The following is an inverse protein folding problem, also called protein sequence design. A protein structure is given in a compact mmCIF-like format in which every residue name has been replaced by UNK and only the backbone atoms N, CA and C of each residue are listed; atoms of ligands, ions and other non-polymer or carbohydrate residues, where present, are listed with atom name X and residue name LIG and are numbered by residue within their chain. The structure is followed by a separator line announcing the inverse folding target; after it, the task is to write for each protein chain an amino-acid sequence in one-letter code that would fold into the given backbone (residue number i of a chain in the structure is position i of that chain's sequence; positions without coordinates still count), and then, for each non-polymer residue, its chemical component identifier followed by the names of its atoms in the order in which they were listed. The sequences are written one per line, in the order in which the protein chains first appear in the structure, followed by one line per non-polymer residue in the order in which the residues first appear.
data_IF_282246882428
#
_entry.id   IF_282246882428
#
_cell.length_a   1.000
_cell.length_b   1.000
_cell.length_c   1.000
_cell.angle_alpha   90.00
_cell.angle_beta   90.00
_cell.angle_gamma   90.00
#
_symmetry.space_group_name_H-M   'P 1'
#
loop_
_entity.id
_entity.type
_entity.pdbx_description
1 polymer ?
#
# COMPACT_ATOMS: atom_id res chain seq x y z
N UNK A 1 -5.00 -19.49 -0.72
CA UNK A 1 -3.86 -18.68 -0.03
C UNK A 1 -3.39 -18.75 1.22
N UNK A 2 -2.15 -18.32 1.91
CA UNK A 2 -1.71 -18.75 2.72
C UNK A 2 -2.38 -17.47 4.16
N UNK A 3 -2.98 -18.33 5.12
CA UNK A 3 -3.80 -17.35 6.17
C UNK A 3 -2.80 -16.82 6.47
N UNK A 4 -3.04 -15.60 7.04
CA UNK A 4 -2.20 -15.00 7.71
C UNK A 4 -2.63 -14.44 8.88
N UNK A 5 -1.92 -14.35 10.17
CA UNK A 5 -2.31 -14.16 11.51
C UNK A 5 -2.12 -12.60 11.50
N UNK A 6 -3.51 -11.72 11.15
CA UNK A 6 -3.20 -10.42 10.98
C UNK A 6 -2.95 -9.65 12.05
N UNK A 7 -3.09 -10.07 13.59
CA UNK A 7 -2.71 -9.04 14.70
C UNK A 7 -1.19 -9.37 14.57
N UNK A 8 -0.47 -10.43 14.15
CA UNK A 8 0.79 -10.60 13.83
C UNK A 8 1.50 -9.25 12.77
N UNK A 9 0.47 -9.26 11.80
CA UNK A 9 0.69 -8.58 10.69
C UNK A 9 0.34 -7.11 11.41
N UNK A 10 -0.12 -6.60 12.36
CA UNK A 10 -0.79 -5.60 12.73
C UNK A 10 0.51 -5.04 13.59
N UNK A 11 1.29 -5.64 14.58
CA UNK A 11 1.98 -5.12 15.07
C UNK A 11 3.36 -5.42 14.95
N UNK A 12 3.90 -5.98 13.63
CA UNK A 12 4.96 -5.73 12.50
C UNK A 12 4.72 -4.95 12.25
N UNK A 13 3.94 -4.28 11.02
CA UNK A 13 3.59 -2.58 10.75
C UNK A 13 3.21 -1.67 11.64
N UNK A 14 3.20 -2.07 12.57
CA UNK A 14 3.37 -1.17 13.68
C UNK A 14 4.79 -0.37 14.17
N UNK A 15 5.44 -2.08 14.44
CA UNK A 15 6.88 -1.86 14.87
C UNK A 15 7.64 -1.06 13.64
N UNK A 16 7.65 -1.75 12.17
CA UNK A 16 8.14 -1.03 11.04
C UNK A 16 8.18 0.73 11.10
N UNK A 17 6.58 1.12 11.52
CA UNK A 17 6.07 2.58 11.49
C UNK A 17 6.58 3.25 12.55
N UNK A 18 7.08 2.86 13.82
CA UNK A 18 7.60 3.23 15.00
C UNK A 18 9.30 4.16 14.30
N UNK A 19 9.48 2.16 14.05
CA UNK A 19 11.50 2.68 13.55
C UNK A 19 11.76 3.58 12.19
N UNK A 20 10.23 3.94 11.62
CA UNK A 20 10.66 4.63 10.34
C UNK A 20 10.47 5.75 11.19
N UNK A 21 9.19 5.81 11.84
CA UNK A 21 9.15 7.61 12.61
C UNK A 21 10.04 7.81 13.41
N UNK A 22 10.97 7.23 13.81
CA UNK A 22 12.36 7.41 14.36
C UNK A 22 13.30 7.77 13.69
N UNK A 23 13.53 7.42 13.02
CA UNK A 23 14.63 7.43 12.13
C UNK A 23 14.26 8.93 10.96
N UNK A 24 13.23 9.19 11.31
CA UNK A 24 12.88 10.53 10.90
C UNK A 24 13.37 11.63 11.75
N UNK A 25 12.46 11.21 12.99
CA UNK A 25 13.08 12.58 14.28
C UNK A 25 14.48 12.85 14.33
N UNK A 26 15.44 11.82 14.48
CA UNK A 26 16.65 11.49 14.33
C UNK A 26 17.48 11.84 13.30
N UNK A 27 16.96 12.42 12.03
CA UNK A 27 17.51 13.07 11.04
C UNK A 27 16.90 14.33 11.16
N UNK A 28 15.84 14.85 11.36
CA UNK A 28 15.18 15.63 11.44
C UNK A 28 16.10 16.84 12.42
N UNK A 29 16.32 16.27 13.55
CA UNK A 29 16.94 16.72 14.70
C UNK A 29 18.53 17.08 14.25
N UNK A 30 19.26 16.42 13.58
CA UNK A 30 20.76 15.68 12.98
C UNK A 30 20.84 17.07 12.16
N UNK A 31 19.90 17.20 10.87
CA UNK A 31 19.71 18.19 10.06
C UNK A 31 19.41 19.21 10.48
N UNK A 32 18.86 19.53 11.51
CA UNK A 32 17.85 20.57 11.78
C UNK A 32 16.62 21.06 10.90
N UNK A 33 15.94 20.24 10.08
CA UNK A 33 14.95 20.36 9.34
C UNK A 33 13.83 19.59 9.39
N UNK A 34 13.17 19.98 9.21
CA UNK A 34 11.38 19.17 9.17
C UNK A 34 10.89 19.07 8.18
N UNK A 35 11.66 19.22 6.64
CA UNK A 35 10.33 19.68 5.53
C UNK A 35 9.66 18.15 5.04
N UNK A 36 10.48 17.34 5.69
CA UNK A 36 9.66 15.63 5.29
C UNK A 36 8.15 15.07 6.41
N UNK A 37 7.83 16.66 7.18
CA UNK A 37 6.42 16.38 8.14
C UNK A 37 5.85 15.91 7.33
N UNK A 38 5.56 16.07 5.87
CA UNK A 38 4.40 15.53 5.36
C UNK A 38 4.13 14.35 5.32
N UNK A 39 5.66 13.68 5.30
CA UNK A 39 5.55 12.01 4.84
C UNK A 39 4.51 11.26 5.88
N UNK A 40 5.02 12.37 7.07
CA UNK A 40 3.92 11.39 8.49
C UNK A 40 2.37 11.19 8.07
N UNK A 41 2.19 12.60 7.67
CA UNK A 41 0.88 13.07 6.93
C UNK A 41 0.33 11.79 6.06
N UNK A 42 1.32 11.84 4.93
CA UNK A 42 0.83 10.31 4.01
C UNK A 42 0.60 9.32 4.65
N UNK A 43 1.69 8.69 5.68
CA UNK A 43 2.30 7.73 5.92
C UNK A 43 0.62 7.09 7.31
N UNK A 44 -0.06 8.47 7.59
CA UNK A 44 -1.18 8.05 8.24
C UNK A 44 -2.25 7.47 7.46
N UNK A 45 -2.67 8.38 6.31
CA UNK A 45 -3.39 8.40 5.25
C UNK A 45 -3.03 6.83 4.92
N UNK A 46 -2.26 6.22 4.90
CA UNK A 46 -2.05 4.52 4.74
C UNK A 46 -2.18 4.06 5.25
N UNK A 47 -2.54 4.34 6.75
CA UNK A 47 -2.95 3.21 7.25
C UNK A 47 -4.51 3.29 7.58
N UNK A 48 -4.96 4.57 7.14
CA UNK A 48 -6.65 4.09 6.62
C UNK A 48 -7.29 3.06 6.22
N UNK A 49 -6.69 2.67 5.13
CA UNK A 49 -7.04 1.81 4.10
C UNK A 49 -7.12 0.00 4.37
N UNK A 50 -5.87 0.36 5.79
CA UNK A 50 -5.24 -1.14 6.14
C UNK A 50 -6.61 -1.55 7.25
N UNK A 51 -6.82 -0.06 8.12
CA UNK A 51 -7.98 -0.41 8.65
C UNK A 51 -9.39 -0.86 8.47
N UNK A 52 -9.67 -0.14 7.44
CA UNK A 52 -11.13 -0.47 6.74
C UNK A 52 -10.92 -2.34 6.10
N UNK A 53 -9.64 -2.19 5.78
CA UNK A 53 -9.30 -3.51 5.16
C UNK A 53 -9.75 -4.93 6.33
N UNK A 54 -9.03 -4.41 7.68
CA UNK A 54 -9.03 -5.55 8.51
C UNK A 54 -10.20 -5.82 9.33
N UNK A 55 -11.27 -4.49 9.03
CA UNK A 55 -12.82 -4.39 9.55
C UNK A 55 -13.77 -5.53 8.74
N UNK A 56 -13.20 -5.43 7.07
CA UNK A 56 -14.34 -5.63 6.05
C UNK A 56 -13.96 -7.28 6.11
N UNK A 57 -12.32 -8.03 6.50
CA UNK A 57 -11.66 -9.20 6.79
C UNK A 57 -12.75 -9.89 8.35
N UNK A 58 -12.64 -9.19 9.30
CA UNK A 58 -13.31 -9.15 10.58
C UNK A 58 -14.93 -9.24 10.13
N UNK A 59 -15.61 -8.87 9.61
CA UNK A 59 -16.94 -8.86 9.09
C UNK A 59 -16.94 -10.12 8.33
N UNK A 60 -16.45 -10.35 7.50
CA UNK A 60 -16.26 -11.68 6.16
C UNK A 60 -16.46 -13.12 6.92
N UNK A 61 -15.93 -12.57 8.05
CA UNK A 61 -15.68 -13.77 9.11
C UNK A 61 -17.01 -14.18 9.79
N UNK A 62 -17.58 -13.27 10.19
CA UNK A 62 -18.95 -13.28 10.74
C UNK A 62 -19.86 -14.11 10.29
N UNK A 63 -20.82 -15.27 10.37
CA UNK A 63 -22.20 -15.70 10.12
C UNK A 63 -23.11 -14.98 9.89
N UNK A 64 -23.16 -13.71 10.62
CA UNK A 64 -23.79 -12.83 10.73
C UNK A 64 -24.25 -11.57 8.75
N UNK A 65 -25.42 -12.34 8.07
CA UNK A 65 -26.13 -11.91 7.23
C UNK A 65 -25.88 -10.26 7.10
N UNK A 66 -26.18 -9.52 8.37
CA UNK A 66 -25.92 -7.63 8.47
C UNK A 66 -24.40 -7.57 8.37
N UNK A 67 -23.54 -8.25 8.22
CA UNK A 67 -21.96 -7.88 7.90
C UNK A 67 -21.88 -7.90 6.70
N UNK A 68 -22.42 -8.22 5.78
CA UNK A 68 -22.78 -7.96 4.16
C UNK A 68 -22.35 -6.57 3.87
N UNK A 69 -23.64 -5.59 4.82
CA UNK A 69 -24.08 -4.23 4.47
C UNK A 69 -22.87 -3.55 5.03
N UNK A 70 -22.10 -3.57 5.87
CA UNK A 70 -21.05 -3.16 6.55
C UNK A 70 -19.40 -3.61 5.75
N UNK A 71 -19.56 -4.44 5.76
CA UNK A 71 -17.98 -5.07 4.30
C UNK A 71 -17.77 -4.27 3.47
N UNK A 72 -19.05 -3.91 2.62
CA UNK A 72 -19.08 -3.08 1.32
C UNK A 72 -19.11 -2.16 1.38
N UNK A 73 -19.05 -1.15 2.02
CA UNK A 73 -18.92 0.41 2.24
C UNK A 73 -17.55 0.50 2.77
N UNK A 74 -17.45 -0.63 4.05
CA UNK A 74 -15.78 -0.92 3.95
C UNK A 74 -14.75 -1.01 2.97
N UNK A 75 -15.21 -1.57 1.94
CA UNK A 75 -14.10 -1.95 0.76
C UNK A 75 -14.38 -1.60 -0.53
N UNK A 76 -15.24 -0.15 0.01
CA UNK A 76 -15.41 1.20 -0.69
C UNK A 76 -14.86 2.36 -0.50
N UNK A 77 -14.46 2.19 1.13
CA UNK A 77 -13.67 3.18 1.26
C UNK A 77 -12.22 2.62 1.47
N UNK A 78 -12.00 1.31 1.66
CA UNK A 78 -10.09 1.07 1.26
C UNK A 78 -10.53 1.45 -0.49
N UNK A 79 -11.18 1.01 -1.75
CA UNK A 79 -10.32 1.23 -2.62
C UNK A 79 -10.33 3.05 -2.89
N UNK A 80 -11.20 3.83 -2.15
CA UNK A 80 -10.83 5.22 -2.37
C UNK A 80 -9.61 5.82 -1.71
N UNK A 81 -9.48 5.21 -0.48
CA UNK A 81 -8.02 5.53 0.38
C UNK A 81 -6.78 4.46 -0.36
N UNK A 82 -7.06 3.66 -0.92
CA UNK A 82 -5.95 2.50 -1.17
C UNK A 82 -4.55 3.24 -2.00
N UNK A 83 -5.20 4.03 -2.90
CA UNK A 83 -3.87 4.96 -3.39
C UNK A 83 -3.03 5.97 -2.17
N UNK A 84 -3.10 6.12 -1.36
CA UNK A 84 -2.64 6.82 -0.45
C UNK A 84 -1.27 6.09 0.43
N UNK A 85 -1.90 4.69 0.41
CA UNK A 85 -0.62 3.72 0.76
C UNK A 85 0.31 4.31 -0.09
N UNK A 86 0.44 4.26 -1.56
CA UNK A 86 1.43 4.09 -2.61
C UNK A 86 1.84 5.86 -2.82
N UNK A 87 0.92 6.36 -2.48
CA UNK A 87 1.51 8.25 -2.79
C UNK A 87 2.69 8.06 -2.08
N UNK A 88 3.38 7.66 -1.29
CA UNK A 88 4.09 7.82 -0.69
C UNK A 88 6.00 7.31 -1.86
N UNK A 89 5.57 6.47 -2.40
CA UNK A 89 6.37 6.30 -4.07
C UNK A 89 6.64 7.57 -4.50
N UNK A 90 5.64 8.62 -4.49
CA UNK A 90 5.82 9.58 -5.47
C UNK A 90 6.30 10.72 -4.92
N UNK A 91 6.37 10.53 -3.40
CA UNK A 91 7.14 11.94 -2.91
C UNK A 91 9.13 11.79 -2.81
N UNK A 92 9.44 10.62 -3.48
CA UNK A 92 10.57 10.83 -4.22
C UNK A 92 10.94 11.76 -4.22
N UNK A 93 9.97 12.69 -5.41
CA UNK A 93 10.24 13.62 -6.76
C UNK A 93 10.72 14.64 -5.77
N UNK A 94 10.26 15.04 -4.22
CA UNK A 94 10.86 16.37 -3.78
C UNK A 94 12.59 15.95 -3.50
N UNK A 95 12.86 15.04 -3.36
CA UNK A 95 14.57 14.83 -3.55
C UNK A 95 15.03 15.77 -4.67
N UNK A 96 14.27 14.85 -6.19
CA UNK A 96 14.97 15.70 -7.13
C UNK A 96 15.21 17.16 -7.54
N UNK A 97 13.41 17.52 -7.11
CA UNK A 97 13.29 18.72 -6.81
C UNK A 97 13.95 19.65 -6.57
N UNK A 98 14.88 19.46 -4.82
CA UNK A 98 15.49 20.60 -4.31
C UNK A 98 17.04 19.97 -4.50
N UNK A 99 17.70 19.32 -5.46
CA UNK A 99 19.18 18.22 -5.81
C UNK A 99 20.11 20.18 -5.92
N UNK A 100 19.34 21.01 -6.25
CA UNK A 100 19.96 22.06 -6.32
C UNK A 100 20.76 22.67 -4.43
N UNK A 101 19.96 22.36 -3.66
CA UNK A 101 20.52 22.16 -2.10
C UNK A 101 21.86 21.76 -1.54
N UNK A 102 21.82 20.12 -3.01
CA UNK A 102 23.03 18.89 -1.87
C UNK A 102 24.04 19.11 -3.24
N UNK A 103 24.33 20.14 -3.90
CA UNK A 103 25.31 20.73 -4.63
C UNK A 103 26.29 21.68 -4.60
N UNK A 104 25.97 21.70 -3.13
CA UNK A 104 26.44 23.70 -2.40
C UNK A 104 27.11 22.61 -0.98
N UNK A 105 28.46 22.61 -0.87
CA UNK A 105 29.33 22.29 0.41
C UNK A 105 29.70 20.76 0.76
N UNK A 106 30.82 20.81 0.99
CA UNK A 106 31.57 18.99 1.57
C UNK A 106 30.72 17.83 2.45
N UNK A 107 29.33 19.04 3.08
CA UNK A 107 28.83 17.76 3.50
C UNK A 107 27.51 17.98 3.25
N UNK A 108 27.45 18.46 1.65
CA UNK A 108 26.05 18.32 1.32
C UNK A 108 25.22 17.23 1.02
N UNK A 109 26.98 16.18 0.40
CA UNK A 109 26.55 14.70 -0.31
C UNK A 109 25.98 13.71 1.40
N UNK A 110 26.03 13.62 2.07
CA UNK A 110 25.76 12.82 3.38
C UNK A 110 24.56 13.44 3.90
N UNK A 111 24.01 14.52 3.65
CA UNK A 111 22.60 15.47 4.16
C UNK A 111 21.73 14.49 2.89
N UNK A 112 22.00 14.55 1.60
CA UNK A 112 21.49 13.74 0.58
C UNK A 112 21.27 12.43 0.88
N UNK A 113 22.02 11.94 1.37
CA UNK A 113 22.18 10.14 1.96
C UNK A 113 20.90 10.06 3.00
N UNK A 114 20.89 10.86 4.33
CA UNK A 114 20.02 10.53 5.41
C UNK A 114 18.90 11.04 4.86
N UNK A 115 17.97 12.02 4.13
CA UNK A 115 16.96 12.71 3.46
C UNK A 115 16.67 11.24 2.60
N UNK A 116 17.09 10.82 1.81
CA UNK A 116 16.67 9.61 0.82
C UNK A 116 16.36 8.61 1.64
N UNK A 117 17.07 7.89 2.81
CA UNK A 117 17.07 6.84 3.57
C UNK A 117 15.79 6.75 4.15
N UNK A 118 15.50 8.40 4.78
CA UNK A 118 14.21 8.60 5.62
C UNK A 118 13.08 8.09 4.53
N UNK A 119 13.42 8.76 3.77
CA UNK A 119 12.31 8.95 2.37
C UNK A 119 12.13 7.61 2.04
N UNK A 120 12.77 6.58 1.33
CA UNK A 120 12.51 5.09 1.14
C UNK A 120 12.41 3.89 2.46
N UNK A 121 12.74 4.61 3.58
CA UNK A 121 12.02 4.10 4.58
C UNK A 121 10.53 4.25 5.07
N UNK A 122 9.80 5.63 4.23
CA UNK A 122 8.67 5.92 4.34
C UNK A 122 7.93 4.99 3.19
N UNK A 123 8.67 4.87 2.28
CA UNK A 123 8.24 4.20 0.90
C UNK A 123 7.91 2.97 1.09
N UNK A 124 9.20 2.50 1.30
CA UNK A 124 9.25 1.18 2.49
C UNK A 124 7.84 0.45 3.38
N UNK A 125 7.50 1.38 3.86
CA UNK A 125 6.12 1.00 4.98
C UNK A 125 5.26 1.14 4.21
N UNK A 126 5.07 2.34 3.78
CA UNK A 126 3.66 2.40 2.76
C UNK A 126 3.48 1.98 1.74
N UNK A 127 4.37 0.73 1.30
CA UNK A 127 4.24 -0.16 0.07
C UNK A 127 3.80 -1.42 1.19
N UNK A 128 4.68 -1.71 2.41
CA UNK A 128 3.78 -3.15 3.13
C UNK A 128 2.77 -2.80 3.59
N UNK A 129 2.30 -1.81 3.86
CA UNK A 129 0.78 -1.41 4.39
C UNK A 129 -0.22 -1.34 3.33
N UNK A 130 -0.03 -0.63 2.37
CA UNK A 130 -0.58 -1.37 1.28
C UNK A 130 -1.02 -2.37 0.52
N UNK A 131 0.12 -3.08 0.54
CA UNK A 131 0.37 -4.98 0.13
C UNK A 131 -0.94 -5.52 0.99
N UNK A 132 -0.18 -5.40 2.50
CA UNK A 132 -0.93 -5.99 3.37
C UNK A 132 -2.80 -6.09 3.64
N UNK A 133 -3.32 -5.01 3.14
CA UNK A 133 -4.27 -4.14 3.31
C UNK A 133 -5.26 -4.93 1.93
N UNK A 134 -4.12 -4.83 0.66
CA UNK A 134 -4.94 -5.45 -0.68
C UNK A 134 -5.06 -7.03 -0.14
N UNK A 135 -3.71 -7.41 0.11
CA UNK A 135 -3.77 -9.20 0.56
C UNK A 135 -4.92 -9.95 1.01
N UNK A 136 -5.72 -9.19 2.54
CA UNK A 136 -6.61 -8.89 3.14
C UNK A 136 -7.76 -9.17 2.24
N UNK A 137 -8.43 -8.38 0.93
CA UNK A 137 -9.52 -8.15 0.55
C UNK A 137 -9.11 -9.25 -0.59
N UNK A 138 -7.99 -9.50 -1.08
CA UNK A 138 -7.71 -10.67 -2.21
C UNK A 138 -8.27 -12.10 -1.33
N UNK A 139 -7.83 -12.05 -0.53
CA UNK A 139 -7.79 -13.54 0.52
C UNK A 139 -9.58 -13.74 0.85
N UNK A 140 -10.22 -12.57 1.50
CA UNK A 140 -11.94 -12.55 1.43
C UNK A 140 -12.59 -12.90 0.29
N UNK A 141 -11.61 -12.31 -1.04
CA UNK A 141 -12.60 -12.76 -2.78
C UNK A 141 -12.72 -13.98 -2.44
N UNK A 142 -11.28 -14.61 -2.30
CA UNK A 142 -10.46 -15.91 -2.36
C UNK A 142 -11.43 -16.80 -1.38
N UNK A 143 -11.74 -16.42 -0.74
CA UNK A 143 -12.43 -17.96 -0.19
C UNK A 143 -14.10 -17.83 -0.48
N UNK A 144 -14.62 -15.97 -1.45
CA UNK A 144 -15.88 -16.15 -1.24
C UNK A 144 -16.40 -16.65 -2.90
N UNK A 145 -15.38 -15.67 -3.65
CA UNK A 145 -15.70 -15.81 -4.91
C UNK A 145 -14.79 -17.07 -6.11
N UNK A 146 -13.59 -17.33 -5.59
CA UNK A 146 -12.47 -18.57 -5.69
C UNK A 146 -11.58 -17.84 -6.55
N UNK A 147 -10.60 -18.46 -6.94
CA UNK A 147 -9.46 -18.01 -7.44
C UNK A 147 -9.53 -16.72 -8.49
N UNK A 148 -9.99 -16.37 -9.30
CA UNK A 148 -9.87 -16.22 -10.50
C UNK A 148 -10.59 -14.64 -10.47
N UNK A 149 -11.74 -14.49 -9.39
CA UNK A 149 -12.03 -13.37 -9.27
C UNK A 149 -11.34 -12.55 -8.21
N UNK A 150 -10.39 -13.62 -7.72
CA UNK A 150 -9.44 -12.73 -6.57
C UNK A 150 -8.26 -12.18 -7.36
N UNK A 151 -8.04 -12.60 -8.65
CA UNK A 151 -6.84 -12.23 -9.26
C UNK A 151 -6.98 -11.07 -9.93
N UNK A 152 -8.26 -11.34 -10.85
CA UNK A 152 -8.79 -10.08 -11.47
C UNK A 152 -8.71 -8.77 -10.41
N UNK A 153 -9.74 -9.02 -9.40
CA UNK A 153 -9.57 -7.98 -8.52
C UNK A 153 -8.16 -7.41 -7.94
N UNK A 154 -7.08 -7.90 -8.29
CA UNK A 154 -5.87 -7.35 -7.54
C UNK A 154 -5.18 -6.68 -9.05
N UNK A 155 -5.79 -7.27 -10.42
CA UNK A 155 -5.35 -6.22 -11.43
C UNK A 155 -6.38 -4.84 -11.51
N UNK A 156 -7.74 -5.16 -11.24
CA UNK A 156 -8.22 -3.72 -11.17
C UNK A 156 -7.84 -2.71 -9.61
N UNK A 157 -7.35 -3.41 -8.93
CA UNK A 157 -7.18 -2.73 -7.44
C UNK A 157 -5.89 -2.17 -7.80
N UNK A 158 -5.05 -2.29 -8.70
CA UNK A 158 -3.33 -1.65 -8.80
C UNK A 158 -3.81 -1.26 -10.05
N UNK A 159 -4.62 -0.94 -10.86
CA UNK A 159 -4.83 -0.19 -11.75
C UNK A 159 -5.59 1.35 -11.58
N UNK A 160 -6.67 0.68 -10.54
CA UNK A 160 -7.62 2.18 -9.71
C UNK A 160 -6.25 2.73 -8.37
N UNK A 161 -5.55 1.88 -8.31
CA UNK A 161 -4.59 2.23 -7.35
C UNK A 161 -3.86 3.03 -8.21
N UNK A 162 -3.00 3.23 -9.04
CA UNK A 162 -2.26 3.71 -10.01
C UNK A 162 -2.83 5.15 -10.56
N UNK A 163 -4.54 5.11 -10.77
CA UNK A 163 -5.36 6.29 -11.73
C UNK A 163 -5.15 6.92 -10.34
N UNK A 164 -5.17 6.69 -9.19
CA UNK A 164 -6.13 6.79 -7.77
C UNK A 164 -4.58 8.14 -7.33
N UNK A 165 -3.28 7.62 -7.69
CA UNK A 165 -1.84 8.41 -7.59
C UNK A 165 -1.97 9.41 -8.73
N UNK A 166 -2.26 9.11 -10.02
CA UNK A 166 -1.99 10.11 -10.65
C UNK A 166 -3.23 11.23 -10.76
N UNK A 167 -4.39 11.05 -10.11
CA UNK A 167 -5.11 11.75 -10.09
C UNK A 167 -5.10 12.99 -8.76
N UNK A 168 -4.40 12.32 -7.31
CA UNK A 168 -3.80 13.43 -6.16
C UNK A 168 -2.50 13.93 -6.42
N UNK A 169 -2.13 13.81 -7.55
CA UNK A 169 -0.18 14.02 -7.98
C UNK A 169 -0.26 15.15 -9.35
N UNK A 170 -1.19 14.78 -10.06
CA UNK A 170 -0.89 15.38 -11.56
C UNK A 170 -2.29 16.35 -11.32
N UNK A 171 -3.27 16.25 -10.64
CA UNK A 171 -4.37 16.70 -10.64
C UNK A 171 -5.08 16.81 -9.23
N UNK A 172 -4.12 17.09 -8.66
CA UNK A 172 -4.16 17.64 -7.09
C UNK A 172 -5.42 17.16 -6.65
N UNK A 173 -6.62 16.23 -6.55
CA UNK A 173 -7.50 15.55 -6.13
C UNK A 173 -7.43 14.86 -5.32
N UNK A 174 -7.93 15.55 -4.14
CA UNK A 174 -7.52 14.59 -2.38
C UNK A 174 -8.81 13.08 -2.72
N UNK A 175 -8.84 12.83 -1.68
CA UNK A 175 -9.77 11.20 -1.52
C UNK A 175 -11.05 12.20 -0.89
N UNK A 176 -11.04 13.56 -0.25
CA UNK A 176 -12.03 13.86 0.53
C UNK A 176 -13.13 14.37 -1.06
N UNK A 177 -12.42 15.92 -1.99
CA UNK A 177 -12.70 15.60 -2.87
C UNK A 177 -13.54 14.68 -3.79
N UNK A 178 -13.27 14.23 -4.13
CA UNK A 178 -13.65 12.67 -4.97
C UNK A 178 -15.44 12.53 -4.44
N UNK A 179 -15.47 12.47 -2.69
CA UNK A 179 -16.50 12.33 -1.94
C UNK A 179 -17.44 13.38 -2.13
N UNK A 180 -17.24 14.62 -2.34
CA UNK A 180 -17.74 15.99 -1.94
C UNK A 180 -18.22 16.57 -3.33
N UNK A 181 -17.82 16.52 -4.61
CA UNK A 181 -17.50 17.21 -5.46
C UNK A 181 -17.58 16.36 -6.81
N UNK A 182 -18.68 15.53 -7.14
CA UNK A 182 -18.69 14.78 -8.41
C UNK A 182 -18.62 15.84 -9.51
N UNK A 183 -19.17 16.87 -9.68
CA UNK A 183 -18.34 17.56 -11.28
C UNK A 183 -17.10 18.05 -11.55
N UNK A 184 -16.22 17.76 -10.36
CA UNK A 184 -14.91 17.87 -10.58
C UNK A 184 -14.21 16.71 -10.85
N UNK A 185 -15.03 15.37 -10.10
CA UNK A 185 -14.33 14.19 -10.45
C UNK A 185 -14.42 13.76 -12.13
N UNK A 186 -15.88 13.78 -12.51
CA UNK A 186 -16.01 14.18 -13.93
C UNK A 186 -15.70 14.60 -14.76
N UNK A 187 -15.08 15.57 -14.84
CA UNK A 187 -14.26 16.89 -15.23
C UNK A 187 -13.02 16.21 -15.27
N UNK A 188 -12.44 15.74 -14.52
CA UNK A 188 -10.77 15.06 -14.40
C UNK A 188 -10.73 13.45 -14.92
N UNK A 189 -11.72 13.07 -14.91
CA UNK A 189 -11.61 11.81 -15.48
C UNK A 189 -11.49 12.64 -16.87
N UNK A 190 -12.46 13.08 -17.52
CA UNK A 190 -12.30 13.34 -19.10
C UNK A 190 -11.27 14.32 -19.27
N UNK A 191 -9.96 14.75 -18.76
CA UNK A 191 -8.94 15.66 -18.70
C UNK A 191 -7.66 14.82 -18.62
N UNK A 192 -7.94 13.37 -17.61
CA UNK A 192 -7.45 12.77 -17.59
C UNK A 192 -7.24 11.78 -18.72
N UNK A 193 -7.64 11.42 -19.86
CA UNK A 193 -7.52 10.61 -20.94
C UNK A 193 -7.08 11.10 -21.56
N UNK A 194 -5.44 11.19 -21.28
CA UNK A 194 -4.53 11.48 -21.61
C UNK A 194 -3.16 10.40 -22.68
N UNK A 195 -2.64 10.76 -23.39
CA UNK A 195 -1.04 9.78 -23.72
C UNK A 195 -0.31 9.87 -22.49
N UNK A 196 0.12 10.86 -22.33
CA UNK A 196 1.26 10.78 -20.65
C UNK A 196 0.49 10.64 -19.47
N UNK A 197 -1.24 10.75 -19.25
CA UNK A 197 -1.40 10.35 -18.08
C UNK A 197 -1.79 8.49 -18.16
N UNK A 198 -2.46 7.79 -19.02
CA UNK A 198 -2.50 6.59 -19.25
C UNK A 198 -0.83 5.67 -19.47
N UNK A 199 0.13 6.37 -20.23
CA UNK A 199 1.44 5.88 -20.15
C UNK A 199 1.70 5.62 -18.19
N UNK A 200 1.96 6.87 -17.63
CA UNK A 200 1.89 6.67 -16.16
C UNK A 200 0.96 5.84 -15.61
N UNK A 201 -0.44 6.16 -15.42
CA UNK A 201 -0.77 4.79 -14.79
C UNK A 201 -0.46 3.20 -15.24
N UNK A 202 0.06 2.95 -16.68
CA UNK A 202 0.55 1.78 -17.10
C UNK A 202 1.93 1.17 -16.25
N UNK A 203 2.94 2.53 -16.38
CA UNK A 203 4.07 1.99 -15.74
C UNK A 203 3.86 1.77 -14.45
N UNK A 204 3.27 2.88 -13.09
CA UNK A 204 3.03 3.15 -11.95
C UNK A 204 2.24 1.76 -11.38
N UNK A 205 1.33 1.14 -12.28
CA UNK A 205 0.36 0.32 -12.41
C UNK A 205 1.31 -1.38 -12.35
N UNK A 206 2.15 -1.56 -13.30
CA UNK A 206 2.89 -2.32 -13.61
C UNK A 206 3.86 -2.40 -12.20
N UNK A 207 4.16 -1.07 -12.03
CA UNK A 207 5.56 -1.57 -10.64
C UNK A 207 4.64 -1.64 -9.48
N UNK A 208 3.43 -1.12 -9.07
CA UNK A 208 2.58 -1.74 -8.24
C UNK A 208 1.99 -3.37 -8.20
N UNK A 209 1.99 -3.83 -9.02
CA UNK A 209 1.86 -5.05 -9.63
C UNK A 209 2.54 -5.96 -9.43
N UNK A 210 4.01 -5.78 -9.62
CA UNK A 210 5.42 -6.62 -9.82
C UNK A 210 5.74 -6.29 -8.47
N UNK A 211 5.56 -5.05 -7.42
CA UNK A 211 5.65 -5.29 -5.69
C UNK A 211 4.95 -6.44 -5.26
N UNK A 212 3.30 -5.97 -5.44
CA UNK A 212 2.37 -7.14 -5.01
C UNK A 212 2.75 -8.47 -5.50
N UNK A 213 3.19 -8.91 -6.76
CA UNK A 213 3.26 -10.39 -7.08
C UNK A 213 4.39 -10.92 -6.29
N UNK A 214 5.35 -9.83 -5.99
CA UNK A 214 6.82 -10.36 -5.66
C UNK A 214 6.52 -10.63 -3.84
N UNK A 215 6.08 -10.03 -3.16
CA UNK A 215 5.68 -10.10 -1.81
C UNK A 215 4.60 -11.05 -1.64
N UNK A 216 3.78 -11.62 -2.70
CA UNK A 216 2.72 -12.57 -2.76
C UNK A 216 3.35 -13.72 -2.85
N UNK A 217 4.55 -13.72 -3.77
CA UNK A 217 5.01 -14.89 -4.03
C UNK A 217 5.81 -15.43 -2.58
N UNK A 218 6.53 -14.73 -1.87
CA UNK A 218 7.61 -14.53 -0.74
C UNK A 218 6.43 -15.38 0.10
N UNK A 219 5.57 -14.64 0.43
CA UNK A 219 4.97 -15.14 1.65
C UNK A 219 3.93 -16.38 1.69
N UNK A 220 3.76 -16.87 0.07
CA UNK A 220 3.15 -18.08 -0.07
C UNK A 220 3.44 -19.31 -0.81
N UNK A 221 4.67 -18.92 -1.39
CA UNK A 221 6.16 -20.07 -1.50
C UNK A 221 6.53 -20.72 -0.58
N UNK A 222 6.58 -19.90 0.97
CA UNK A 222 7.12 -20.35 2.39
C UNK A 222 5.92 -21.79 2.53
N UNK A 223 5.35 -21.81 2.01
CA UNK A 223 4.03 -23.06 2.23
C UNK A 223 4.04 -23.97 1.95
N UNK A 224 4.80 -24.56 0.54
CA UNK A 224 4.84 -25.76 0.32
C UNK A 224 6.24 -26.69 0.30
N UNK A 225 5.89 -26.57 1.79
CA UNK A 225 6.89 -27.44 2.46
C UNK A 225 6.45 -29.58 2.39
N UNK A 226 6.73 -30.13 1.91
CA UNK A 226 6.33 -32.15 2.03
C UNK A 226 5.67 -32.20 3.12
N UNK A 227 4.27 -32.52 2.87
CA UNK A 227 3.44 -32.56 3.78
C UNK A 227 4.01 -33.79 4.63
N UNK A 228 4.34 -33.66 5.96
CA UNK A 228 4.87 -34.37 7.39
C UNK A 228 3.64 -35.19 7.24
N UNK A 229 2.96 -35.57 6.94
CA UNK A 229 1.24 -36.60 7.22
C UNK A 229 2.03 -37.60 6.34
N UNK A 230 2.72 -37.97 5.43
CA UNK A 230 3.16 -39.30 4.57
C UNK A 230 3.97 -40.03 5.48
N UNK A 231 4.62 -39.59 6.67
CA UNK A 231 5.77 -40.19 7.58
C UNK A 231 5.32 -41.24 8.45
N UNK A 232 4.26 -40.69 8.67
CA UNK A 232 3.59 -41.52 10.31
C UNK A 232 2.51 -42.57 10.02
N UNK A 233 2.84 -43.37 8.40
CA UNK A 233 1.20 -44.29 8.05
C UNK A 233 2.44 -45.48 7.56
N UNK A 234 3.73 -45.44 7.59
CA UNK A 234 4.82 -45.97 7.56
C UNK A 234 5.20 -46.79 8.68
N UNK A 235 5.28 -46.50 9.70
CA UNK A 235 6.04 -46.61 11.24
C UNK A 235 4.91 -47.77 11.87
N UNK A 236 3.61 -47.92 11.42
CA UNK A 236 2.66 -48.86 11.74
C UNK A 236 2.57 -50.36 11.05
N UNK A 237 3.51 -50.50 10.25
CA UNK A 237 3.55 -51.99 9.33
C UNK A 237 4.62 -53.12 9.13
N UNK A 238 5.67 -52.98 10.72
CA UNK A 238 6.85 -53.10 11.09
C UNK A 238 6.06 -54.02 12.40
#
# INVERSE_FOLDING_TARGET
MRKLNYMHMFVFLSAVTVVTLGLYYIAADWLNQRYFRFLIWNLFLGWIPFVFSSLTYGLGRLKWKGAIWIAIPSAMMWLLFFPNSSYIVTDLLHLTSRSSRYFSGSLAEFHYWYDLMVVLMFVWTGLLIGFLSMYQIQEVIYDRLGRAASWIFVLGGTALGSYGVLLGRVYRLNSWDALTNRELLIRLMHESVSRPSLAFCMFFGTFLLTVYLTLYYLLNARGSGPDQRSLQTNDKKV
#
